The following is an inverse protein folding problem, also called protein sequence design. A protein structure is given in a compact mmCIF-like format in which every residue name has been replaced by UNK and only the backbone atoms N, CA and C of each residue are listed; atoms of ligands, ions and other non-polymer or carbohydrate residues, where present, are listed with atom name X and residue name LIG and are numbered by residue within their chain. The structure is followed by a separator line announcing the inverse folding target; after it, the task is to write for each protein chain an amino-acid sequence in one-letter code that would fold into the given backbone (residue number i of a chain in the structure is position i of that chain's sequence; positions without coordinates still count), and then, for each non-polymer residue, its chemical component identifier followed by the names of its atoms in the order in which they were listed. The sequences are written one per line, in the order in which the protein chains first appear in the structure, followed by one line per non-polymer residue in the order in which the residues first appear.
data_IF_041749820784
#
_entry.id   IF_041749820784
#
_cell.length_a   1.000
_cell.length_b   1.000
_cell.length_c   1.000
_cell.angle_alpha   90.00
_cell.angle_beta   90.00
_cell.angle_gamma   90.00
#
_symmetry.space_group_name_H-M   'P 1'
#
loop_
_entity.id
_entity.type
_entity.pdbx_description
1 polymer ?
#
# COMPACT_ATOMS: atom_id res chain seq x y z
N UNK A 1 -10.57 16.69 12.82
CA UNK A 1 -9.26 16.96 11.84
C UNK A 1 -9.11 18.25 11.95
N UNK A 2 -9.18 19.19 12.28
CA UNK A 2 -9.22 21.00 12.20
C UNK A 2 -8.06 20.93 13.37
N UNK A 3 -8.10 20.66 14.41
CA UNK A 3 -7.11 19.98 15.34
C UNK A 3 -5.82 19.76 15.24
N UNK A 4 -5.91 19.22 14.32
CA UNK A 4 -4.87 18.42 13.81
C UNK A 4 -3.80 19.12 12.75
N UNK A 5 -5.01 19.87 12.04
CA UNK A 5 -4.39 20.94 10.53
C UNK A 5 -3.70 21.72 11.40
N UNK A 6 -4.00 22.14 12.94
CA UNK A 6 -3.18 23.31 13.87
C UNK A 6 -1.86 22.61 14.28
N UNK A 7 -2.09 21.52 14.59
CA UNK A 7 -0.61 21.04 14.62
C UNK A 7 0.36 21.34 13.41
N UNK A 8 0.03 20.97 12.44
CA UNK A 8 0.62 21.02 11.36
C UNK A 8 1.39 21.90 10.39
N UNK A 9 0.20 23.51 10.88
CA UNK A 9 0.40 24.80 10.11
C UNK A 9 1.39 25.38 11.01
N UNK A 10 2.08 24.74 12.34
CA UNK A 10 2.79 25.90 13.38
C UNK A 10 4.29 25.25 12.80
N UNK A 11 4.65 24.66 11.64
CA UNK A 11 5.55 24.29 11.18
C UNK A 11 5.53 24.50 9.61
N UNK A 12 4.19 24.75 8.51
CA UNK A 12 4.33 24.79 7.27
C UNK A 12 5.89 26.28 6.99
N UNK A 13 5.89 27.03 7.12
CA UNK A 13 7.12 28.64 6.98
C UNK A 13 8.52 27.66 7.05
N UNK A 14 8.33 26.96 7.87
CA UNK A 14 9.92 26.48 8.31
C UNK A 14 9.82 24.95 7.88
N UNK A 15 9.16 24.17 7.20
CA UNK A 15 9.38 22.83 7.19
C UNK A 15 10.73 22.02 6.13
N UNK A 16 10.53 22.96 5.42
CA UNK A 16 11.74 22.75 4.35
C UNK A 16 12.62 23.24 4.85
N UNK A 17 12.99 24.01 5.47
CA UNK A 17 14.58 24.27 6.73
C UNK A 17 14.58 22.96 8.01
N UNK A 18 13.72 21.81 7.51
CA UNK A 18 13.92 20.99 8.82
C UNK A 18 14.93 20.28 8.55
N UNK A 19 15.74 20.15 9.59
CA UNK A 19 16.68 19.28 9.70
C UNK A 19 16.30 17.65 10.08
N UNK A 20 16.89 16.66 10.34
CA UNK A 20 16.56 15.80 11.16
C UNK A 20 16.29 15.32 12.33
N UNK A 21 16.68 16.49 12.86
CA UNK A 21 16.43 16.46 14.86
C UNK A 21 14.93 17.10 14.85
N UNK A 22 15.02 18.86 14.07
CA UNK A 22 13.69 18.95 13.34
C UNK A 22 12.08 18.08 13.06
N UNK A 23 12.49 17.37 12.30
CA UNK A 23 11.66 16.06 11.93
C UNK A 23 11.61 15.01 13.37
N UNK A 24 12.21 14.71 13.88
CA UNK A 24 11.86 14.16 15.08
C UNK A 24 11.45 14.38 15.66
N UNK A 25 11.34 15.91 16.37
CA UNK A 25 10.50 16.95 17.18
C UNK A 25 9.29 16.96 16.56
N UNK A 26 8.97 17.17 15.37
CA UNK A 26 7.62 17.38 14.74
C UNK A 26 7.14 15.95 15.19
N UNK A 27 7.67 14.66 14.57
CA UNK A 27 6.87 13.32 14.64
C UNK A 27 6.73 13.14 16.60
N UNK A 28 7.99 13.65 17.18
CA UNK A 28 7.42 14.01 18.71
C UNK A 28 5.65 14.90 18.88
N UNK A 29 5.34 15.39 18.53
CA UNK A 29 4.65 16.29 18.16
C UNK A 29 3.28 15.47 17.85
N UNK A 30 3.13 14.87 17.26
CA UNK A 30 2.27 14.69 15.80
C UNK A 30 1.93 13.03 16.51
N UNK A 31 2.92 12.57 17.40
CA UNK A 31 2.42 11.05 18.35
C UNK A 31 2.07 11.26 19.59
N UNK A 32 2.07 12.62 20.45
CA UNK A 32 1.66 12.98 21.79
C UNK A 32 0.40 13.73 21.21
N UNK A 33 -0.09 14.20 19.75
CA UNK A 33 -1.53 14.29 19.63
C UNK A 33 -2.42 13.23 19.15
N UNK A 34 -1.83 12.30 18.82
CA UNK A 34 -2.19 11.19 18.37
C UNK A 34 -2.38 10.28 19.59
N UNK A 35 -2.04 10.18 20.43
CA UNK A 35 -1.71 9.29 21.59
C UNK A 35 -3.12 9.98 22.44
N UNK A 36 -2.95 11.32 22.68
CA UNK A 36 -4.23 12.29 23.82
C UNK A 36 -5.48 11.93 22.87
N UNK A 37 -5.36 11.15 20.91
CA UNK A 37 -7.15 10.65 20.64
C UNK A 37 -7.07 9.27 20.71
N UNK A 38 -6.19 9.06 21.09
CA UNK A 38 -6.03 6.94 21.03
C UNK A 38 -7.33 6.50 21.06
N UNK A 39 -7.93 6.84 22.40
CA UNK A 39 -9.36 6.31 22.68
C UNK A 39 -10.25 6.28 21.53
N UNK A 40 -10.54 7.72 21.02
CA UNK A 40 -11.64 7.81 19.81
C UNK A 40 -11.31 7.01 19.09
N UNK A 41 -9.99 7.12 18.36
CA UNK A 41 -9.94 6.14 17.17
C UNK A 41 -9.62 4.81 17.47
N UNK A 42 -9.24 4.30 18.67
CA UNK A 42 -10.28 2.79 19.06
C UNK A 42 -11.44 2.77 19.18
N UNK A 43 -12.10 3.65 19.63
CA UNK A 43 -13.33 3.43 19.47
C UNK A 43 -13.93 3.39 17.83
N UNK A 44 -13.86 4.49 17.15
CA UNK A 44 -14.08 4.31 15.94
C UNK A 44 -13.76 3.06 15.20
N UNK A 45 -12.48 2.36 15.33
CA UNK A 45 -12.10 1.48 14.59
C UNK A 45 -12.59 0.24 15.02
N UNK A 46 -13.46 0.11 16.41
CA UNK A 46 -13.98 -1.41 17.15
C UNK A 46 -15.01 -1.31 16.66
N UNK A 47 -15.98 -0.23 16.38
CA UNK A 47 -17.38 0.03 16.02
C UNK A 47 -17.59 0.01 14.75
N UNK A 48 -16.55 -0.40 13.69
CA UNK A 48 -17.06 -0.52 11.95
C UNK A 48 -17.47 -1.97 11.71
N UNK A 49 -18.43 -1.86 10.53
CA UNK A 49 -18.96 -2.78 10.28
C UNK A 49 -18.92 -2.85 8.66
N UNK A 50 -19.30 -3.93 8.35
CA UNK A 50 -18.99 -3.96 6.81
C UNK A 50 -19.58 -3.41 5.87
N UNK A 51 -20.71 -2.66 6.35
CA UNK A 51 -21.72 -2.15 5.50
C UNK A 51 -21.68 -0.59 6.25
N UNK A 52 -20.53 -0.39 6.79
CA UNK A 52 -19.94 1.46 6.60
C UNK A 52 -18.96 1.28 5.75
N UNK A 53 -18.81 0.55 4.97
CA UNK A 53 -18.11 0.72 3.65
C UNK A 53 -16.67 1.82 3.97
N UNK A 54 -16.02 1.15 4.87
CA UNK A 54 -14.54 1.90 4.98
C UNK A 54 -13.38 1.48 4.47
N UNK A 55 -13.00 2.62 3.78
CA UNK A 55 -11.16 1.99 2.71
C UNK A 55 -10.58 2.68 3.93
N UNK A 56 -9.50 2.11 3.26
CA UNK A 56 -8.29 2.71 4.05
C UNK A 56 -6.83 2.61 2.65
N UNK A 57 -6.04 3.92 2.67
CA UNK A 57 -4.88 3.63 1.72
C UNK A 57 -3.85 2.51 1.99
N UNK A 58 -3.62 1.93 1.39
CA UNK A 58 -2.51 0.67 1.66
C UNK A 58 -1.68 0.58 0.83
N UNK A 59 -0.44 0.08 0.78
CA UNK A 59 0.86 -0.17 0.19
C UNK A 59 1.54 1.23 -0.36
N UNK A 60 1.14 2.37 -0.40
CA UNK A 60 1.62 3.46 -0.53
C UNK A 60 1.40 4.46 1.09
N UNK A 61 1.67 5.81 1.12
CA UNK A 61 2.15 6.53 2.52
C UNK A 61 1.50 7.98 2.18
N UNK A 62 1.16 8.45 0.75
CA UNK A 62 0.81 9.54 0.68
C UNK A 62 -0.03 9.06 -0.41
N UNK A 63 -1.09 10.38 -0.62
CA UNK A 63 -2.24 10.28 -1.91
C UNK A 63 -1.97 10.40 -3.39
N UNK A 64 -0.33 11.64 -2.56
CA UNK A 64 0.01 12.32 -4.23
C UNK A 64 -1.06 13.42 -4.89
N UNK A 65 -1.42 14.19 -3.88
CA UNK A 65 -2.34 15.29 -4.26
C UNK A 65 -1.69 16.10 -5.57
N UNK A 66 -0.70 16.53 -6.03
CA UNK A 66 -0.23 16.91 -6.62
C UNK A 66 -0.36 16.42 -8.32
N UNK A 67 -0.82 15.12 -8.40
CA UNK A 67 -0.76 14.36 -9.59
C UNK A 67 -2.41 13.29 -9.35
N UNK A 68 -3.24 14.51 -8.79
CA UNK A 68 -4.72 13.82 -8.78
C UNK A 68 -4.65 12.59 -7.93
N UNK A 69 -4.03 11.97 -7.05
CA UNK A 69 -4.32 10.66 -6.77
C UNK A 69 -6.12 10.80 -5.52
N UNK A 70 -6.43 11.64 -5.14
CA UNK A 70 -7.19 12.19 -4.22
C UNK A 70 -8.39 12.08 -5.38
N UNK A 71 -8.83 12.19 -6.50
CA UNK A 71 -9.16 11.83 -7.72
C UNK A 71 -9.82 10.56 -7.51
N UNK A 72 -8.90 9.74 -7.79
CA UNK A 72 -8.34 8.30 -7.93
C UNK A 72 -9.20 7.55 -7.05
N UNK A 73 -9.14 8.12 -5.62
CA UNK A 73 -9.26 7.63 -4.35
C UNK A 73 -10.90 8.08 -3.85
N UNK A 74 -11.30 8.72 -4.46
CA UNK A 74 -12.65 9.54 -4.05
C UNK A 74 -13.94 7.85 -5.16
N UNK A 75 -13.29 6.95 -5.96
CA UNK A 75 -14.31 6.34 -6.64
C UNK A 75 -14.64 5.65 -5.83
N UNK A 76 -13.91 4.22 -4.82
CA UNK A 76 -14.38 3.94 -3.46
C UNK A 76 -15.88 4.53 -2.81
N UNK A 77 -16.56 3.50 -2.20
CA UNK A 77 -17.68 3.81 -1.60
C UNK A 77 -17.25 4.22 -0.43
N UNK A 78 -18.12 5.36 0.52
CA UNK A 78 -18.09 5.54 2.10
C UNK A 78 -16.35 6.31 2.85
N UNK A 79 -16.13 5.41 3.79
CA UNK A 79 -15.33 6.29 4.49
C UNK A 79 -13.97 6.42 4.03
N UNK A 80 -13.29 7.16 3.46
CA UNK A 80 -11.90 7.44 3.42
C UNK A 80 -10.65 7.20 4.40
N UNK A 81 -9.78 6.45 4.56
CA UNK A 81 -9.11 6.57 5.93
C UNK A 81 -7.30 6.71 4.85
N UNK A 82 -6.59 7.39 5.54
CA UNK A 82 -5.18 7.56 5.04
C UNK A 82 -4.54 7.43 6.51
N UNK A 83 -3.16 6.66 6.05
CA UNK A 83 -2.46 6.42 7.27
C UNK A 83 -1.64 7.64 7.77
N UNK A 84 -1.56 8.07 8.18
CA UNK A 84 -0.85 9.10 8.92
C UNK A 84 0.72 8.99 8.79
N UNK A 85 0.82 10.05 7.61
CA UNK A 85 2.65 9.88 7.29
C UNK A 85 3.59 9.77 8.32
N UNK A 86 3.52 10.50 9.13
CA UNK A 86 4.47 10.95 10.25
C UNK A 86 4.63 10.16 11.02
N UNK A 87 3.44 9.25 11.33
CA UNK A 87 3.75 8.06 12.25
C UNK A 87 3.86 6.88 11.59
N UNK A 88 3.71 6.74 10.39
CA UNK A 88 4.06 5.35 9.53
C UNK A 88 5.06 5.73 8.92
N UNK A 89 5.71 6.73 8.81
CA UNK A 89 7.51 6.56 8.60
C UNK A 89 8.38 7.05 9.78
N UNK A 90 7.78 7.13 11.15
CA UNK A 90 8.77 7.57 12.38
C UNK A 90 9.67 6.06 12.32
N UNK A 91 9.62 4.58 12.02
CA UNK A 91 10.11 3.79 12.53
C UNK A 91 11.17 3.76 11.42
N UNK A 92 11.59 4.84 10.59
CA UNK A 92 13.37 5.42 9.77
C UNK A 92 14.07 6.07 10.66
N UNK A 93 13.11 6.61 11.49
CA UNK A 93 13.80 7.28 12.98
C UNK A 93 14.60 7.08 13.82
N UNK A 94 14.34 5.58 13.85
CA UNK A 94 15.13 4.76 15.02
C UNK A 94 16.67 4.31 14.63
N UNK A 95 16.65 3.85 13.06
CA UNK A 95 17.96 3.65 12.20
C UNK A 95 18.97 4.60 12.75
N UNK A 96 20.20 4.25 12.16
CA UNK A 96 21.27 5.18 12.50
C UNK A 96 21.46 5.87 11.00
N UNK A 97 22.53 6.99 10.72
CA UNK A 97 23.00 7.18 9.16
C UNK A 97 23.78 6.65 8.40
N UNK A 98 24.26 5.16 8.62
CA UNK A 98 24.66 4.39 8.14
C UNK A 98 23.72 3.43 7.48
N UNK A 99 22.44 3.55 8.18
CA UNK A 99 21.33 2.56 8.08
C UNK A 99 20.33 3.42 6.73
N UNK A 100 20.30 4.28 7.00
CA UNK A 100 18.77 5.10 6.71
C UNK A 100 19.63 6.38 5.75
N UNK A 101 19.36 6.64 4.80
CA UNK A 101 19.33 7.91 3.84
C UNK A 101 18.31 8.81 4.76
N UNK A 102 18.49 9.96 5.36
CA UNK A 102 17.95 10.55 6.17
C UNK A 102 17.72 11.77 4.96
N UNK A 103 18.29 12.46 4.10
CA UNK A 103 18.23 13.05 3.37
C UNK A 103 17.02 13.01 1.92
N UNK A 104 17.00 11.41 1.87
CA UNK A 104 15.78 10.60 0.95
C UNK A 104 14.57 11.08 1.58
N UNK A 105 14.74 10.20 3.05
CA UNK A 105 13.33 10.19 3.61
C UNK A 105 13.41 11.13 3.92
N UNK A 106 13.63 11.79 4.25
CA UNK A 106 12.94 13.73 5.00
C UNK A 106 12.59 14.51 3.77
N UNK A 107 13.07 14.41 3.03
CA UNK A 107 12.80 15.22 1.13
C UNK A 107 11.04 14.33 1.25
N UNK A 108 10.86 12.97 0.99
CA UNK A 108 9.68 12.24 0.99
C UNK A 108 8.49 12.42 1.92
N UNK A 109 9.07 12.18 3.17
CA UNK A 109 8.32 12.88 4.61
C UNK A 109 7.60 14.57 4.31
N UNK A 110 8.43 15.69 3.68
CA UNK A 110 8.09 16.92 3.42
C UNK A 110 7.06 16.89 2.65
N UNK A 111 7.41 16.06 1.31
CA UNK A 111 6.37 15.95 0.28
C UNK A 111 4.75 15.79 0.98
N UNK A 112 4.94 14.69 1.46
CA UNK A 112 4.07 13.71 2.81
C UNK A 112 3.21 15.13 3.07
N UNK A 113 4.07 15.80 3.86
CA UNK A 113 3.04 17.40 5.08
C UNK A 113 2.67 17.65 4.12
N UNK A 114 3.29 18.29 3.02
CA UNK A 114 2.42 19.42 1.89
C UNK A 114 1.20 18.82 1.60
N UNK A 115 1.05 17.46 1.08
CA UNK A 115 -0.10 16.73 0.53
C UNK A 115 -1.06 17.02 1.34
N UNK A 116 -0.68 16.58 3.24
CA UNK A 116 -1.68 16.23 3.85
C UNK A 116 -2.23 17.88 4.71
N UNK A 117 -1.38 18.99 4.29
CA UNK A 117 -1.93 20.47 4.73
C UNK A 117 -3.08 20.75 3.44
N UNK A 118 -3.02 20.32 2.37
CA UNK A 118 -3.77 19.94 1.31
C UNK A 118 -4.98 19.44 1.89
N UNK A 119 -4.92 18.36 1.81
CA UNK A 119 -5.88 17.36 2.28
C UNK A 119 -6.71 17.97 3.62
N UNK A 120 -5.96 17.80 4.32
CA UNK A 120 -6.88 18.74 5.36
C UNK A 120 -7.55 20.13 5.39
N UNK A 121 -6.96 21.20 4.65
CA UNK A 121 -7.87 22.32 4.63
C UNK A 121 -8.76 21.80 3.30
N UNK A 122 -8.60 21.26 2.37
CA UNK A 122 -9.39 21.21 1.03
C UNK A 122 -10.52 20.14 0.59
N UNK A 123 -10.15 18.59 1.40
CA UNK A 123 -10.78 17.39 0.84
C UNK A 123 -11.14 16.94 2.64
N UNK A 124 -10.78 17.44 3.71
CA UNK A 124 -11.13 16.94 5.12
C UNK A 124 -12.36 16.29 5.22
N UNK A 125 -13.75 16.45 4.58
CA UNK A 125 -15.27 15.84 4.44
C UNK A 125 -15.15 14.44 3.80
N UNK A 126 -14.14 14.89 2.70
CA UNK A 126 -14.35 13.18 1.82
C UNK A 126 -12.96 12.46 2.36
N UNK A 127 -11.97 12.88 3.21
CA UNK A 127 -10.73 11.84 3.97
C UNK A 127 -10.14 11.96 4.99
N UNK A 128 -10.07 11.28 5.41
CA UNK A 128 -9.79 11.31 7.45
C UNK A 128 -8.06 10.70 7.55
N UNK A 129 -8.00 11.20 8.09
CA UNK A 129 -5.94 10.72 8.27
C UNK A 129 -5.57 10.19 9.76
N UNK A 130 -5.87 9.38 10.09
CA UNK A 130 -5.38 8.84 11.02
C UNK A 130 -4.50 7.75 11.00
N UNK A 131 -3.24 7.37 12.66
CA UNK A 131 -2.53 6.45 12.27
C UNK A 131 -3.02 4.98 12.55
N UNK A 132 -3.77 4.68 11.33
CA UNK A 132 -4.40 2.55 11.89
C UNK A 132 -3.46 2.02 11.69
N UNK A 133 -2.18 1.79 11.39
CA UNK A 133 -1.40 0.71 11.57
C UNK A 133 -0.60 0.73 12.50
N UNK A 134 -0.04 2.20 13.19
CA UNK A 134 0.46 2.33 14.57
C UNK A 134 -0.49 1.96 16.04
N UNK A 135 -1.73 2.07 15.86
CA UNK A 135 -2.79 1.92 16.42
C UNK A 135 -3.26 0.58 16.86
N UNK A 136 -3.09 0.16 15.37
CA UNK A 136 -3.91 -1.67 15.32
C UNK A 136 -2.99 -2.77 15.19
N UNK A 137 -1.70 -2.11 14.94
CA UNK A 137 -0.47 -3.39 15.26
C UNK A 137 0.18 -2.56 16.77
N UNK A 138 0.05 -3.45 17.74
CA UNK A 138 0.13 -3.37 19.06
C UNK A 138 2.01 -3.69 18.85
N UNK A 139 2.88 -2.57 19.26
CA UNK A 139 4.29 -3.16 19.12
C UNK A 139 4.89 -4.60 19.86
N UNK A 140 3.76 -5.34 19.88
CA UNK A 140 4.08 -6.40 20.63
C UNK A 140 5.31 -7.07 19.32
N UNK A 141 6.46 -7.94 19.70
CA UNK A 141 7.04 -8.52 18.95
C UNK A 141 6.82 -9.76 18.56
N UNK A 142 5.66 -10.42 19.36
CA UNK A 142 5.00 -11.71 19.13
C UNK A 142 4.43 -10.93 17.59
N UNK A 143 3.38 -9.97 17.09
CA UNK A 143 2.84 -10.06 16.02
C UNK A 143 3.92 -9.59 14.59
N UNK A 144 5.01 -8.92 15.13
CA UNK A 144 5.74 -9.02 13.89
C UNK A 144 6.70 -10.16 13.71
N UNK A 145 6.85 -11.08 15.07
CA UNK A 145 7.13 -12.75 14.50
C UNK A 145 6.31 -13.59 13.65
N UNK A 146 4.81 -13.22 14.35
CA UNK A 146 3.89 -14.33 13.57
C UNK A 146 3.97 -13.52 11.83
N UNK A 147 3.87 -12.18 11.85
CA UNK A 147 3.94 -11.48 10.93
C UNK A 147 5.18 -12.38 9.59
N UNK A 148 6.13 -12.17 10.21
CA UNK A 148 7.18 -12.57 9.31
C UNK A 148 7.64 -14.10 8.86
N UNK A 149 6.71 -14.81 10.20
CA UNK A 149 6.96 -16.21 9.95
C UNK A 149 5.98 -16.75 9.04
N UNK A 150 4.83 -15.77 8.87
CA UNK A 150 3.30 -16.01 7.50
C UNK A 150 4.29 -15.29 6.16
N UNK A 151 5.08 -14.49 6.29
CA UNK A 151 5.91 -14.31 4.86
C UNK A 151 7.11 -14.93 4.54
N UNK A 152 7.51 -15.80 5.62
CA UNK A 152 8.76 -16.63 5.39
C UNK A 152 7.62 -17.97 4.29
N UNK A 153 6.79 -18.49 5.37
CA UNK A 153 6.08 -19.27 4.05
C UNK A 153 5.25 -18.81 2.92
N UNK A 154 4.88 -17.91 2.52
CA UNK A 154 4.52 -17.00 1.59
C UNK A 154 5.97 -17.26 0.61
N UNK A 155 7.21 -16.78 1.02
CA UNK A 155 8.44 -16.93 0.12
C UNK A 155 8.85 -18.07 -0.16
N UNK A 156 8.92 -19.63 0.65
CA UNK A 156 9.04 -20.77 0.74
C UNK A 156 8.35 -21.34 -0.79
N UNK A 157 6.75 -20.82 -0.77
CA UNK A 157 6.03 -21.25 -1.67
C UNK A 157 6.15 -20.91 -3.03
N UNK A 158 7.02 -19.99 -3.31
CA UNK A 158 7.05 -19.49 -4.57
C UNK A 158 7.84 -20.36 -5.65
N UNK A 159 8.74 -20.79 -5.05
CA UNK A 159 9.99 -22.03 -5.44
C UNK A 159 9.03 -23.32 -6.00
N UNK A 160 9.83 -23.79 -7.13
CA UNK A 160 9.48 -25.35 -7.59
C UNK A 160 10.26 -26.27 -6.79
N UNK A 161 11.56 -26.31 -6.29
CA UNK A 161 12.00 -26.53 -5.20
C UNK A 161 11.08 -26.67 -4.07
N UNK A 162 10.48 -27.27 -3.12
CA UNK A 162 10.32 -27.32 -1.69
C UNK A 162 11.56 -27.41 -0.92
N UNK A 163 11.56 -26.42 0.53
CA UNK A 163 12.13 -25.89 0.91
C UNK A 163 11.83 -25.97 2.48
N UNK A 164 12.65 -26.51 3.04
CA UNK A 164 11.81 -26.80 4.72
C UNK A 164 12.41 -25.41 5.45
N UNK A 165 12.92 -24.44 5.13
CA UNK A 165 13.44 -23.35 5.98
C UNK A 165 14.36 -21.73 4.68
N UNK A 166 14.06 -20.86 5.15
CA UNK A 166 14.85 -19.33 4.73
C UNK A 166 16.46 -19.98 4.59
N UNK A 167 16.92 -20.57 5.35
CA UNK A 167 18.30 -21.21 5.84
C UNK A 167 18.91 -21.77 4.52
N UNK A 168 17.45 -22.46 4.40
CA UNK A 168 18.06 -23.84 3.32
C UNK A 168 17.97 -23.14 2.13
N UNK A 169 16.81 -22.94 2.13
CA UNK A 169 16.68 -21.80 0.60
C UNK A 169 17.25 -20.87 0.36
N UNK A 170 18.52 -19.78 1.18
CA UNK A 170 19.52 -18.85 1.29
C UNK A 170 20.74 -19.98 0.47
N UNK A 171 20.98 -20.51 0.83
CA UNK A 171 22.19 -21.76 0.95
C UNK A 171 22.31 -22.21 -0.54
N UNK A 172 21.56 -22.49 -1.07
CA UNK A 172 20.95 -23.17 -2.72
C UNK A 172 21.24 -22.48 -3.51
N UNK A 173 20.35 -20.60 -2.87
CA UNK A 173 20.17 -19.79 -3.55
C UNK A 173 20.96 -18.79 -4.37
N UNK A 174 22.05 -19.75 -3.66
CA UNK A 174 23.62 -18.19 -3.47
C UNK A 174 23.97 -17.31 -4.86
N UNK A 175 23.18 -17.75 -6.46
CA UNK A 175 23.27 -16.95 -7.79
C UNK A 175 22.01 -16.38 -7.89
N UNK A 176 21.85 -15.62 -8.92
CA UNK A 176 21.02 -15.26 -9.44
C UNK A 176 20.12 -16.41 -10.68
N UNK A 177 21.46 -17.10 -11.19
CA UNK A 177 21.21 -18.27 -12.17
C UNK A 177 20.37 -19.17 -10.76
N UNK A 178 21.09 -19.64 -9.98
CA UNK A 178 20.42 -20.61 -8.97
C UNK A 178 18.62 -20.13 -8.63
N UNK A 179 18.43 -18.65 -8.19
CA UNK A 179 16.82 -18.16 -7.76
C UNK A 179 16.14 -18.30 -9.29
N UNK A 180 16.55 -18.01 -10.54
CA UNK A 180 16.22 -18.35 -11.91
C UNK A 180 15.18 -19.76 -11.98
N UNK A 181 16.37 -20.86 -11.49
CA UNK A 181 15.99 -22.25 -11.79
C UNK A 181 15.08 -22.95 -10.72
N UNK A 182 14.93 -22.00 -9.45
CA UNK A 182 14.38 -22.94 -8.26
C UNK A 182 13.46 -22.12 -8.50
N UNK A 183 12.83 -20.78 -8.84
CA UNK A 183 11.45 -20.64 -8.89
C UNK A 183 10.51 -21.05 -9.34
N UNK A 184 9.33 -20.82 -9.16
CA UNK A 184 8.48 -21.53 -10.58
C UNK A 184 7.98 -20.34 -11.56
N UNK A 185 7.90 -20.76 -12.75
CA UNK A 185 8.02 -20.08 -14.21
C UNK A 185 7.07 -19.02 -13.84
N UNK A 186 5.26 -18.89 -13.82
CA UNK A 186 4.87 -18.43 -12.94
C UNK A 186 4.89 -17.41 -12.33
N UNK A 187 5.78 -17.13 -11.06
CA UNK A 187 5.99 -16.43 -10.13
C UNK A 187 7.19 -15.64 -10.53
N UNK A 188 8.09 -15.78 -11.85
CA UNK A 188 9.21 -15.15 -12.19
C UNK A 188 8.54 -14.02 -12.78
N UNK A 189 7.18 -14.13 -13.85
CA UNK A 189 6.33 -13.22 -14.19
C UNK A 189 5.58 -12.33 -13.59
N UNK A 190 5.40 -13.00 -12.59
CA UNK A 190 4.42 -11.77 -11.04
C UNK A 190 5.13 -11.23 -10.42
N UNK A 191 6.37 -11.33 -9.62
CA UNK A 191 7.22 -10.50 -8.93
C UNK A 191 7.33 -9.92 -9.21
N UNK A 192 7.78 -8.74 -8.62
CA UNK A 192 8.04 -7.08 -9.22
C UNK A 192 8.66 -6.05 -7.76
N UNK A 193 9.29 -5.72 -8.39
CA UNK A 193 10.47 -4.69 -7.02
C UNK A 193 10.47 -3.07 -7.27
N UNK A 194 9.94 -2.97 -8.37
CA UNK A 194 10.08 -1.24 -8.34
C UNK A 194 9.00 -1.13 -9.61
N UNK A 195 8.20 -1.56 -10.74
CA UNK A 195 7.39 -1.21 -11.30
C UNK A 195 7.05 -2.76 -11.95
N UNK A 196 5.29 -2.41 -12.57
CA UNK A 196 5.09 -4.15 -13.24
C UNK A 196 6.23 -4.65 -14.57
N UNK A 197 6.86 -3.41 -15.39
CA UNK A 197 7.43 -3.64 -16.12
C UNK A 197 8.44 -4.39 -15.81
N UNK A 198 9.07 -5.07 -14.41
CA UNK A 198 9.88 -6.14 -14.01
C UNK A 198 9.22 -7.47 -14.39
N UNK A 199 8.28 -7.39 -14.88
CA UNK A 199 7.58 -8.77 -15.09
C UNK A 199 8.22 -9.18 -16.10
N UNK A 200 9.06 -8.44 -17.39
CA UNK A 200 9.42 -8.90 -18.22
C UNK A 200 11.19 -9.02 -18.21
N UNK A 201 11.50 -9.01 -16.94
CA UNK A 201 12.95 -8.86 -17.20
C UNK A 201 13.84 -10.36 -15.74
N UNK A 202 14.74 -10.80 -16.45
CA UNK A 202 15.56 -11.86 -15.20
C UNK A 202 15.52 -11.07 -13.92
N UNK A 203 15.57 -12.13 -12.59
CA UNK A 203 15.43 -11.87 -11.43
C UNK A 203 16.87 -11.05 -11.02
N UNK A 204 18.25 -11.26 -11.86
CA UNK A 204 18.92 -10.12 -11.64
C UNK A 204 18.44 -8.46 -11.96
N UNK A 205 17.79 -8.62 -13.47
CA UNK A 205 17.71 -7.35 -13.19
C UNK A 205 16.84 -6.61 -12.24
N UNK A 206 15.71 -7.40 -11.93
CA UNK A 206 14.98 -6.69 -10.92
C UNK A 206 15.07 -6.30 -9.67
N UNK A 207 16.23 -7.07 -9.19
CA UNK A 207 17.25 -7.12 -7.87
C UNK A 207 17.96 -6.10 -8.03
N UNK A 208 18.56 -5.83 -9.58
CA UNK A 208 19.97 -4.05 -9.38
C UNK A 208 18.62 -3.25 -9.37
N UNK A 209 17.46 -3.23 -10.07
CA UNK A 209 16.86 -1.85 -10.31
C UNK A 209 16.12 -1.74 -8.68
N UNK A 210 15.68 -2.62 -8.42
CA UNK A 210 15.31 -2.91 -6.68
C UNK A 210 16.49 -1.77 -6.24
N UNK A 211 17.87 -2.72 -6.17
CA UNK A 211 18.71 -1.90 -5.44
C UNK A 211 19.21 -0.29 -5.94
N UNK A 212 19.15 -0.19 -6.88
CA UNK A 212 19.08 1.37 -7.42
C UNK A 212 18.50 2.25 -6.57
N UNK A 213 17.21 1.91 -6.63
CA UNK A 213 16.00 2.58 -5.70
C UNK A 213 15.96 2.67 -3.87
N UNK A 214 15.48 1.26 -3.53
CA UNK A 214 15.91 1.32 -1.90
C UNK A 214 17.38 1.66 -1.58
N UNK A 215 18.23 1.68 -2.19
CA UNK A 215 19.63 1.57 -2.04
C UNK A 215 19.96 3.41 -1.45
N UNK A 216 18.77 4.04 -2.37
CA UNK A 216 18.89 5.56 -1.87
C UNK A 216 18.65 5.81 -0.93
N UNK A 217 17.53 4.72 0.00
CA UNK A 217 16.77 5.39 1.39
C UNK A 217 18.16 4.13 2.65
N UNK A 218 18.05 3.16 2.11
CA UNK A 218 18.48 1.71 2.67
C UNK A 218 20.13 1.41 2.50
N UNK A 219 21.55 2.45 2.22
CA UNK A 219 22.32 2.12 1.96
C UNK A 219 22.95 0.80 1.39
N UNK A 220 23.15 0.15 3.02
CA UNK A 220 23.50 -1.37 3.85
C UNK A 220 22.94 -2.23 2.77
N UNK A 221 21.71 -1.84 1.84
CA UNK A 221 21.61 -3.30 0.85
C UNK A 221 22.95 -3.29 -0.66
N UNK A 222 23.37 -2.40 -0.50
CA UNK A 222 24.48 -2.73 -1.67
C UNK A 222 25.61 -4.01 -0.80
N UNK A 223 25.69 -3.88 0.12
CA UNK A 223 26.48 -5.26 0.45
C UNK A 223 26.49 -6.23 0.92
N UNK A 224 24.80 -6.77 0.62
CA UNK A 224 24.24 -7.75 0.58
C UNK A 224 24.23 -9.16 0.16
N UNK A 225 24.40 -10.09 0.36
CA UNK A 225 24.67 -11.26 -0.93
C UNK A 225 23.52 -11.10 -1.23
N UNK A 226 23.44 -11.70 -2.83
CA UNK A 226 22.33 -12.20 -3.64
C UNK A 226 21.44 -12.65 -3.11
N UNK A 227 21.46 -14.09 -2.02
CA UNK A 227 19.90 -14.87 -1.42
C UNK A 227 19.92 -13.43 -0.16
N UNK A 228 20.36 -13.19 0.35
CA UNK A 228 19.85 -11.81 1.23
C UNK A 228 18.94 -11.08 0.74
N UNK A 229 19.60 -9.89 -0.57
CA UNK A 229 18.94 -9.18 -1.07
C UNK A 229 17.17 -9.57 -2.30
N UNK A 230 17.85 -10.64 -2.32
CA UNK A 230 16.67 -11.51 -2.62
C UNK A 230 15.13 -11.64 -1.84
N UNK A 231 15.65 -12.28 -0.43
CA UNK A 231 14.77 -12.37 1.09
C UNK A 231 14.34 -11.44 1.08
N UNK A 232 14.79 -10.37 1.80
CA UNK A 232 14.71 -9.05 1.57
C UNK A 232 14.08 -8.32 0.91
N UNK A 233 14.45 -8.21 -0.28
CA UNK A 233 13.17 -7.86 -1.16
C UNK A 233 12.01 -8.65 -1.32
N UNK A 234 11.57 -9.44 -0.90
CA UNK A 234 10.53 -10.79 -1.48
C UNK A 234 10.19 -10.48 -0.14
N UNK A 235 10.25 -10.40 1.35
CA UNK A 235 10.09 -10.84 2.38
C UNK A 235 9.20 -9.56 2.87
N UNK A 236 9.69 -8.43 2.87
CA UNK A 236 8.60 -7.38 3.14
C UNK A 236 8.09 -6.73 2.28
N UNK A 237 7.84 -7.01 1.11
CA UNK A 237 6.21 -7.20 0.08
C UNK A 237 5.70 -8.12 0.62
N UNK A 238 5.56 -9.48 0.73
CA UNK A 238 4.80 -10.32 1.25
C UNK A 238 4.52 -9.95 2.84
N UNK A 239 5.18 -9.85 3.88
CA UNK A 239 4.36 -8.43 4.89
C UNK A 239 3.68 -8.16 4.69
N UNK A 240 3.92 -7.21 3.71
CA UNK A 240 3.01 -5.70 3.65
C UNK A 240 1.58 -6.19 2.89
N UNK A 241 1.75 -6.98 2.26
CA UNK A 241 0.55 -8.25 1.70
C UNK A 241 -0.35 -8.60 2.90
N UNK A 242 0.55 -9.43 3.91
CA UNK A 242 -0.71 -10.22 5.14
C UNK A 242 -0.54 -9.27 5.86
N UNK A 243 0.06 -7.62 6.25
CA UNK A 243 -0.47 -6.91 7.17
C UNK A 243 -2.07 -6.31 6.98
N UNK A 244 -1.50 -6.22 5.40
CA UNK A 244 -2.61 -5.92 4.26
C UNK A 244 -4.33 -6.27 4.74
N UNK A 245 -4.19 -7.52 4.92
CA UNK A 245 -5.07 -8.75 4.71
C UNK A 245 -5.41 -8.36 5.99
N UNK A 246 -4.58 -8.53 7.08
CA UNK A 246 -5.19 -8.59 8.54
C UNK A 246 -5.74 -7.64 9.22
N UNK A 247 -5.02 -6.54 8.43
CA UNK A 247 -6.12 -4.79 8.94
C UNK A 247 -7.06 -5.16 7.94
N UNK A 248 -7.49 -5.57 7.23
CA UNK A 248 -8.89 -5.69 6.19
C UNK A 248 -9.79 -6.93 6.98
N UNK A 249 -9.35 -8.10 7.69
CA UNK A 249 -10.30 -8.62 8.19
C UNK A 249 -10.36 -8.09 9.54
N UNK A 250 -9.74 -7.72 10.59
CA UNK A 250 -9.58 -7.39 11.76
C UNK A 250 -10.45 -6.23 11.90
N UNK A 251 -10.47 -5.28 11.23
CA UNK A 251 -11.01 -3.76 11.35
C UNK A 251 -12.02 -3.40 10.07
N UNK A 252 -12.75 -4.66 9.41
CA UNK A 252 -13.55 -5.28 8.62
C UNK A 252 -13.72 -3.73 7.53
N UNK A 253 -12.71 -3.34 7.00
CA UNK A 253 -12.12 -2.19 6.26
C UNK A 253 -11.59 -2.80 4.98
N UNK A 254 -11.93 -2.20 3.59
CA UNK A 254 -10.97 -2.15 2.42
C UNK A 254 -10.17 -1.61 1.97
N UNK A 255 -8.96 -2.03 1.82
CA UNK A 255 -7.70 -1.66 1.51
C UNK A 255 -8.16 -1.07 -0.37
N UNK A 256 -7.27 -0.11 0.19
CA UNK A 256 -7.65 0.67 -1.06
C UNK A 256 -5.59 0.81 -2.00
N UNK A 257 -5.42 -0.13 -2.86
CA UNK A 257 -3.95 -0.39 -3.14
C UNK A 257 -3.59 0.61 -4.95
N UNK A 258 -2.86 1.56 -4.18
CA UNK A 258 -2.60 2.46 -5.83
C UNK A 258 -0.94 1.96 -5.97
N UNK A 259 -0.66 1.55 -5.17
CA UNK A 259 0.96 0.58 -5.78
C UNK A 259 0.65 -0.56 -5.81
N UNK A 260 1.87 -0.61 -7.39
CA UNK A 260 2.05 -1.70 -7.93
C UNK A 260 2.07 -2.97 -7.56
N UNK A 261 3.43 -2.62 -6.97
CA UNK A 261 4.21 -3.74 -6.14
C UNK A 261 3.48 -4.10 -5.01
N UNK A 262 3.00 -2.80 -3.99
CA UNK A 262 2.41 -3.57 -3.30
C UNK A 262 0.76 -4.76 -3.85
N UNK A 263 0.04 -4.09 -5.09
CA UNK A 263 -1.04 -4.30 -4.97
C UNK A 263 -0.86 -5.97 -5.95
N UNK A 264 0.30 -6.46 -6.77
CA UNK A 264 1.35 -7.39 -7.45
C UNK A 264 1.16 -8.67 -5.87
N UNK A 265 1.57 -8.35 -4.57
CA UNK A 265 2.09 -9.02 -3.76
C UNK A 265 0.40 -9.48 -3.14
N UNK A 266 -0.56 -8.53 -2.80
CA UNK A 266 -1.46 -8.85 -1.98
C UNK A 266 -2.22 -9.94 -3.32
N UNK A 267 -2.42 -9.36 -4.36
CA UNK A 267 -2.90 -10.60 -5.72
C UNK A 267 -2.07 -11.63 -5.48
N UNK A 268 -1.32 -12.04 -5.46
CA UNK A 268 -0.06 -12.97 -4.79
C UNK A 268 -0.79 -14.05 -3.46
N UNK A 269 -1.20 -13.26 -2.68
CA UNK A 269 -1.62 -13.42 -1.19
C UNK A 269 -2.95 -14.25 -1.63
N UNK A 270 -3.54 -13.44 -2.66
CA UNK A 270 -5.08 -14.04 -2.60
C UNK A 270 -4.85 -14.95 -3.29
N UNK A 271 -3.66 -15.20 -4.25
CA UNK A 271 -4.25 -16.81 -5.03
C UNK A 271 -3.18 -17.93 -4.40
N UNK A 272 -2.68 -18.07 -3.08
CA UNK A 272 -2.05 -18.63 -2.19
C UNK A 272 -2.74 -19.47 -1.70
N UNK A 273 -2.05 -20.89 -1.44
CA UNK A 273 -2.90 -21.11 0.14
C UNK A 273 -2.93 -21.15 1.40
N UNK A 274 -2.21 -19.93 1.30
CA UNK A 274 -1.96 -19.51 2.60
C UNK A 274 -3.21 -18.89 3.90
N UNK A 275 -3.93 -18.53 2.74
CA UNK A 275 -5.29 -17.72 2.64
C UNK A 275 -6.79 -18.13 2.78
N UNK A 276 -7.49 -19.17 3.30
CA UNK A 276 -8.50 -19.60 2.88
C UNK A 276 -10.02 -18.93 3.41
N UNK A 277 -9.52 -17.61 3.55
CA UNK A 277 -10.50 -16.51 4.39
C UNK A 277 -10.56 -15.98 3.47
N UNK A 278 -10.13 -15.59 2.37
CA UNK A 278 -9.95 -14.41 1.35
C UNK A 278 -11.19 -15.08 0.28
N UNK A 279 -12.34 -14.05 0.66
CA UNK A 279 -13.38 -13.84 -0.22
C UNK A 279 -13.13 -13.78 -1.44
N UNK A 280 -13.95 -13.60 -2.76
CA UNK A 280 -13.86 -13.18 -4.07
C UNK A 280 -14.63 -12.01 -3.96
N UNK A 281 -15.56 -11.43 -3.38
CA UNK A 281 -16.26 -10.62 -3.46
C UNK A 281 -15.47 -9.08 -3.13
N UNK A 282 -14.88 -9.70 -1.47
CA UNK A 282 -14.12 -8.55 -0.96
C UNK A 282 -12.32 -8.53 -2.15
N UNK A 283 -12.05 -9.62 -2.73
CA UNK A 283 -10.70 -8.90 -3.51
C UNK A 283 -11.61 -8.27 -4.22
N UNK A 284 -12.78 -8.31 -5.11
CA UNK A 284 -13.13 -7.53 -6.06
C UNK A 284 -13.21 -6.10 -5.78
N UNK A 285 -13.46 -5.70 -4.54
CA UNK A 285 -13.68 -4.46 -4.01
C UNK A 285 -12.20 -3.30 -3.82
N UNK A 286 -11.09 -4.65 -4.00
CA UNK A 286 -9.80 -3.94 -4.26
C UNK A 286 -9.69 -3.83 -5.74
N UNK A 287 -9.73 -4.83 -6.10
CA UNK A 287 -8.88 -5.43 -7.83
C UNK A 287 -9.88 -3.84 -8.87
N UNK A 288 -11.15 -4.08 -8.67
CA UNK A 288 -12.15 -3.04 -10.06
C UNK A 288 -11.53 -1.43 -9.52
N UNK A 289 -11.26 -0.77 -8.13
CA UNK A 289 -10.58 -0.19 -8.07
C UNK A 289 -8.98 0.18 -8.71
N UNK A 290 -8.40 -0.81 -8.41
CA UNK A 290 -7.07 -0.78 -8.94
C UNK A 290 -6.75 -0.77 -10.68
N UNK A 291 -7.86 -1.54 -10.96
CA UNK A 291 -7.55 -1.41 -12.81
C UNK A 291 -8.25 -0.27 -13.18
N UNK A 292 -9.38 0.52 -12.27
CA UNK A 292 -9.99 1.92 -12.57
C UNK A 292 -9.09 2.75 -12.87
N UNK A 293 -8.14 2.97 -11.97
CA UNK A 293 -7.33 4.07 -11.89
C UNK A 293 -6.13 4.08 -13.00
N UNK A 294 -5.65 2.63 -13.19
CA UNK A 294 -4.38 2.11 -13.93
C UNK A 294 -5.04 2.08 -15.89
N UNK A 295 -6.61 2.50 -15.87
CA UNK A 295 -6.57 2.47 -17.08
C UNK A 295 -7.54 3.73 -17.63
N UNK A 296 -8.00 4.21 -16.64
CA UNK A 296 -8.41 6.17 -16.53
C UNK A 296 -7.44 6.71 -15.97
N UNK A 297 -7.17 8.03 -16.68
CA UNK A 297 -6.89 9.45 -16.40
C UNK A 297 -7.75 10.35 -15.69
N UNK A 298 -7.76 10.04 -14.05
CA UNK A 298 -8.57 10.76 -13.60
C UNK A 298 -8.64 12.09 -13.36
N UNK A 299 -7.34 12.80 -13.85
CA UNK A 299 -6.75 14.45 -13.83
C UNK A 299 -7.98 15.20 -15.32
N UNK A 300 -8.31 14.33 -15.66
CA UNK A 300 -9.27 15.42 -16.98
C UNK A 300 -10.29 15.76 -16.58
N UNK A 301 -10.90 15.36 -15.24
CA UNK A 301 -11.76 15.61 -14.52
C UNK A 301 -11.83 16.95 -13.56
N UNK A 302 -12.78 17.17 -13.34
CA UNK A 302 -12.67 17.87 -11.74
C UNK A 302 -13.25 17.18 -10.83
N UNK A 303 -12.75 17.68 -9.72
CA UNK A 303 -12.54 16.66 -8.47
C UNK A 303 -14.28 17.12 -8.14
N UNK A 304 -14.88 17.51 -8.40
CA UNK A 304 -16.42 17.54 -7.76
C UNK A 304 -17.13 17.10 -9.11
N UNK A 305 -16.99 17.36 -9.80
CA UNK A 305 -17.33 15.87 -11.38
C UNK A 305 -17.36 14.69 -10.72
N UNK A 306 -16.12 14.30 -10.71
CA UNK A 306 -15.14 13.00 -10.44
C UNK A 306 -16.14 12.21 -9.23
N UNK A 307 -16.16 13.13 -7.79
CA UNK A 307 -17.14 12.65 -6.81
C UNK A 307 -18.51 12.73 -6.81
N UNK A 308 -19.30 13.62 -7.82
CA UNK A 308 -20.50 13.56 -7.92
C UNK A 308 -20.86 12.16 -8.92
N UNK A 309 -20.50 11.97 -9.91
CA UNK A 309 -20.61 10.91 -11.16
C UNK A 309 -20.27 10.04 -11.01
N UNK A 310 -19.05 10.01 -10.02
CA UNK A 310 -18.18 8.52 -10.28
C UNK A 310 -18.11 7.98 -8.82
N UNK A 311 -17.90 9.07 -8.10
CA UNK A 311 -17.52 8.99 -6.58
C UNK A 311 -18.46 8.21 -6.11
N UNK A 312 -17.75 7.66 -4.55
CA UNK A 312 -19.05 7.28 -3.76
C UNK A 312 -19.61 5.92 -4.09
N UNK A 313 -18.51 5.10 -4.59
CA UNK A 313 -18.90 3.94 -5.06
C UNK A 313 -19.60 3.79 -6.39
N UNK A 314 -20.19 4.74 -6.64
CA UNK A 314 -20.85 4.90 -7.81
C UNK A 314 -20.93 4.18 -8.88
N UNK A 315 -19.42 4.32 -9.74
CA UNK A 315 -18.46 3.33 -10.96
C UNK A 315 -18.42 2.17 -10.28
N UNK A 316 -17.64 1.82 -9.07
CA UNK A 316 -17.17 0.90 -8.62
C UNK A 316 -18.52 -0.39 -8.75
N UNK A 317 -19.64 -0.08 -7.74
CA UNK A 317 -20.49 -0.71 -7.66
C UNK A 317 -21.02 -0.78 -8.63
N UNK A 318 -21.26 -0.54 -9.86
CA UNK A 318 -21.91 -0.38 -10.95
C UNK A 318 -21.33 -1.54 -12.02
N UNK A 319 -20.27 -1.11 -11.47
CA UNK A 319 -19.02 -2.70 -12.50
C UNK A 319 -19.73 -4.02 -11.26
N UNK A 320 -19.27 -3.60 -10.64
CA UNK A 320 -19.24 -5.02 -9.33
C UNK A 320 -20.44 -5.74 -10.09
N UNK A 321 -22.01 -4.83 -9.96
CA UNK A 321 -23.32 -5.52 -10.15
C UNK A 321 -23.47 -6.29 -11.81
N UNK A 322 -22.48 -5.79 -12.69
CA UNK A 322 -22.63 -6.02 -13.84
C UNK A 322 -21.35 -6.72 -14.73
N UNK A 323 -20.52 -7.03 -13.76
CA UNK A 323 -19.24 -8.04 -14.14
C UNK A 323 -19.48 -9.34 -14.19
N UNK A 324 -19.06 -10.68 -15.80
CA UNK A 324 -19.33 -11.52 -15.30
C UNK A 324 -18.18 -12.09 -14.73
N UNK A 325 -18.45 -13.21 -13.96
CA UNK A 325 -17.30 -14.07 -13.56
C UNK A 325 -17.60 -15.18 -14.42
N UNK A 326 -16.60 -16.05 -14.80
CA UNK A 326 -16.17 -16.96 -15.58
C UNK A 326 -16.24 -17.98 -15.02
N UNK A 327 -16.35 -19.61 -15.45
CA UNK A 327 -16.03 -20.64 -14.25
C UNK A 327 -15.04 -20.53 -14.11
N UNK A 328 -13.70 -20.25 -14.18
CA UNK A 328 -12.50 -19.94 -13.63
C UNK A 328 -12.23 -19.40 -12.37
N UNK A 329 -13.56 -18.46 -12.25
CA UNK A 329 -13.84 -17.38 -10.64
C UNK A 329 -13.33 -15.97 -10.80
N UNK A 330 -12.87 -15.73 -12.17
CA UNK A 330 -12.06 -14.30 -12.12
C UNK A 330 -12.89 -13.71 -13.52
N UNK A 331 -13.32 -12.40 -13.23
CA UNK A 331 -13.42 -11.85 -14.08
C UNK A 331 -12.44 -11.29 -15.25
N UNK A 332 -12.54 -11.02 -16.46
CA UNK A 332 -11.32 -10.29 -17.10
C UNK A 332 -11.36 -8.88 -17.31
N UNK A 333 -10.04 -8.55 -17.51
CA UNK A 333 -9.77 -6.76 -17.24
C UNK A 333 -10.54 -6.16 -18.15
N UNK A 334 -10.82 -6.74 -19.42
CA UNK A 334 -11.59 -6.00 -20.73
C UNK A 334 -12.47 -6.07 -19.90
N UNK A 335 -13.77 -6.71 -19.38
CA UNK A 335 -15.02 -6.87 -18.89
C UNK A 335 -14.78 -5.57 -18.03
N UNK A 336 -14.08 -5.29 -16.68
CA UNK A 336 -14.11 -4.39 -16.13
C UNK A 336 -14.12 -3.08 -17.15
N UNK A 337 -13.05 -3.08 -17.80
CA UNK A 337 -12.72 -1.49 -18.51
C UNK A 337 -14.00 -1.38 -19.54
N UNK A 338 -14.38 -2.44 -20.04
CA UNK A 338 -16.02 -1.98 -20.93
C UNK A 338 -17.23 -1.45 -19.87
N UNK A 339 -17.19 -2.37 -18.78
CA UNK A 339 -18.41 -1.87 -17.89
C UNK A 339 -18.32 -0.43 -17.49
N UNK A 340 -16.58 -0.03 -17.51
CA UNK A 340 -16.37 1.16 -16.97
C UNK A 340 -16.60 2.34 -17.68
N UNK A 341 -16.37 2.07 -19.16
CA UNK A 341 -16.34 3.17 -20.42
C UNK A 341 -18.06 2.96 -20.79
N UNK A 342 -19.17 1.83 -20.26
CA UNK A 342 -20.26 1.89 -20.28
C UNK A 342 -21.02 2.57 -19.51
N UNK A 343 -20.43 2.95 -18.39
CA UNK A 343 -20.81 3.94 -17.00
C UNK A 343 -20.50 5.31 -17.77
N UNK A 344 -19.28 5.85 -18.00
CA UNK A 344 -19.06 6.67 -18.61
C UNK A 344 -19.79 7.43 -19.42
N UNK A 345 -20.06 6.62 -20.71
CA UNK A 345 -20.89 7.16 -21.80
C UNK A 345 -22.12 7.22 -20.98
N UNK A 346 -22.86 6.70 -20.34
CA UNK A 346 -24.15 7.41 -19.92
C UNK A 346 -24.24 8.38 -19.42
N UNK A 347 -23.29 9.05 -18.70
CA UNK A 347 -22.98 10.07 -17.90
C UNK A 347 -22.31 11.18 -18.91
N UNK A 348 -22.09 11.18 -20.21
CA UNK A 348 -22.16 11.76 -21.25
C UNK A 348 -23.39 12.39 -21.87
N UNK A 349 -24.39 11.67 -22.06
CA UNK A 349 -25.21 12.17 -22.30
C UNK A 349 -26.91 12.75 -21.78
N UNK A 350 -26.24 12.74 -20.35
CA UNK A 350 -27.11 13.23 -19.75
C UNK A 350 -26.62 15.11 -18.85
#
# INVERSE_FOLDING_TARGET
MNEYLSVLEKYEDKIDCFTQDDIKRLIGEVRLFWYRQKRYVCYFLSNIDKEDYVTYLSGAVRLDISNSGHKEYIIVKGCRLINDPFMKMSTFYRGTDNEINFETVNRYLKDCFFDMLVLLREYSEDFFVIPLETITITESTEYYEALNDAANQMLLLLFSKPYGSIEEMKNDNSSYEDLERHLHGWIKERIVFDSLEDSKLSIEEKCKKALKMGGKYIPSMESMSVADLFYILISQHCMGAIATFNCMQNLKIIPYIRNDIAFQYFDLLFHSSINDKFDMSDYLKVFVPYILQKTFDFSKWDYAEVKQKMGEGSLTDYILENIVIEEAGYPKISDIVDKANDYIEKLKMN
#
